data_IF_332154057708
#
_entry.id   IF_332154057708
#
_cell.length_a   1.000
_cell.length_b   1.000
_cell.length_c   1.000
_cell.angle_alpha   90.00
_cell.angle_beta   90.00
_cell.angle_gamma   90.00
#
_symmetry.space_group_name_H-M   'P 1'
#
loop_
_entity.id
_entity.type
_entity.pdbx_description
1 polymer ?
#
# COMPACT_ATOMS: atom_id res chain seq x y z
N UNK A 1 -4.25 -2.70 31.37
CA UNK A 1 -4.26 -4.05 31.24
C UNK A 1 -3.35 -3.98 29.78
N UNK A 2 -2.31 -4.09 29.09
CA UNK A 2 -1.91 -3.97 27.74
C UNK A 2 -1.43 -5.14 27.22
N UNK A 3 -3.02 -5.46 26.31
CA UNK A 3 -2.75 -6.61 25.27
C UNK A 3 -1.72 -6.48 24.19
N UNK A 4 -0.65 -7.29 24.53
CA UNK A 4 0.08 -7.65 23.59
C UNK A 4 -0.35 -7.40 22.01
N UNK A 5 -1.48 -6.35 21.54
CA UNK A 5 -1.62 -6.96 20.36
C UNK A 5 -1.17 -5.39 19.33
N UNK A 6 -1.17 -5.53 18.04
CA UNK A 6 -0.68 -4.45 17.41
C UNK A 6 -2.01 -3.71 17.42
N UNK A 7 -1.33 -2.26 17.58
CA UNK A 7 -2.36 -1.30 17.20
C UNK A 7 -3.19 -1.02 15.98
N UNK A 8 -4.31 -1.51 15.94
CA UNK A 8 -5.01 -1.60 14.88
C UNK A 8 -5.17 -0.22 14.26
N UNK A 9 -4.81 0.82 15.05
CA UNK A 9 -4.77 1.75 14.28
C UNK A 9 -3.90 2.61 13.83
N UNK A 10 -2.19 1.66 14.18
CA UNK A 10 -0.94 2.03 14.00
C UNK A 10 -0.80 0.97 12.62
N UNK A 11 -1.37 -0.05 12.73
CA UNK A 11 -1.28 -0.81 11.03
C UNK A 11 -1.89 0.08 10.61
N UNK A 12 -3.45 0.35 10.48
CA UNK A 12 -4.08 1.59 9.40
C UNK A 12 -3.11 2.59 9.12
N UNK A 13 -2.30 3.11 9.80
CA UNK A 13 -1.29 4.40 9.64
C UNK A 13 -0.33 3.84 8.43
N UNK A 14 0.03 2.69 9.08
CA UNK A 14 1.66 2.17 8.71
C UNK A 14 1.36 1.83 6.79
N UNK A 15 -0.24 1.23 7.20
CA UNK A 15 -0.27 1.12 5.24
C UNK A 15 -0.42 1.92 4.50
N UNK A 16 -1.07 3.23 4.96
CA UNK A 16 -1.61 4.39 4.74
C UNK A 16 -0.13 4.93 3.83
N UNK A 17 1.24 5.11 4.85
CA UNK A 17 1.87 5.84 4.88
C UNK A 17 2.50 4.79 3.53
N UNK A 18 2.52 3.43 3.40
CA UNK A 18 2.91 2.33 2.64
C UNK A 18 2.35 2.58 0.82
N UNK A 19 1.08 3.07 1.09
CA UNK A 19 0.26 3.47 -0.31
C UNK A 19 1.20 4.38 -0.67
N UNK A 20 1.44 5.76 -0.10
CA UNK A 20 1.97 6.89 -0.47
C UNK A 20 2.88 6.75 -1.23
N UNK A 21 3.92 5.95 -0.08
CA UNK A 21 5.08 6.16 -0.71
C UNK A 21 5.62 4.77 -1.89
N UNK A 22 4.71 3.86 -2.02
CA UNK A 22 4.68 2.82 -3.36
C UNK A 22 4.23 3.87 -4.48
N UNK A 23 3.28 5.06 -4.57
CA UNK A 23 2.64 5.82 -5.75
C UNK A 23 3.94 6.77 -6.05
N UNK A 24 4.74 6.96 -4.58
CA UNK A 24 5.78 8.34 -4.98
C UNK A 24 6.69 6.92 -6.07
N UNK A 25 7.49 5.67 -5.63
CA UNK A 25 8.18 5.07 -6.13
C UNK A 25 7.54 5.07 -7.32
N UNK A 26 6.70 4.40 -7.77
CA UNK A 26 6.17 4.40 -9.02
C UNK A 26 6.25 5.46 -10.12
N UNK A 27 6.06 6.91 -9.59
CA UNK A 27 6.50 7.57 -10.41
C UNK A 27 7.59 8.18 -10.59
N UNK A 28 8.57 8.13 -9.28
CA UNK A 28 10.33 8.12 -9.73
C UNK A 28 10.57 7.22 -10.58
N UNK A 29 10.31 6.09 -10.43
CA UNK A 29 10.28 4.79 -11.38
C UNK A 29 10.18 5.29 -12.44
N UNK A 30 9.19 6.08 -12.90
CA UNK A 30 8.32 6.07 -14.59
C UNK A 30 9.35 6.99 -15.21
N UNK A 31 9.77 8.34 -14.35
CA UNK A 31 10.54 9.66 -14.63
C UNK A 31 11.63 8.99 -14.97
N UNK A 32 12.35 7.94 -14.20
CA UNK A 32 14.43 7.82 -14.16
C UNK A 32 13.66 6.36 -15.56
N UNK A 33 12.99 5.95 -15.73
CA UNK A 33 12.64 4.78 -16.78
C UNK A 33 12.92 6.08 -18.22
N UNK A 34 12.21 7.17 -18.36
CA UNK A 34 12.25 7.95 -19.01
C UNK A 34 13.72 8.74 -19.63
N UNK A 35 14.14 9.08 -18.28
CA UNK A 35 15.77 9.60 -18.84
C UNK A 35 16.44 8.64 -18.89
N UNK A 36 15.98 7.34 -18.94
CA UNK A 36 16.71 6.11 -19.00
C UNK A 36 17.15 6.17 -20.47
N UNK A 37 15.52 6.30 -21.27
CA UNK A 37 15.34 5.83 -22.74
C UNK A 37 15.88 6.99 -23.53
N UNK A 38 16.04 8.37 -22.76
CA UNK A 38 16.83 9.22 -23.52
C UNK A 38 17.97 9.06 -23.30
N UNK A 39 18.66 8.37 -22.64
CA UNK A 39 20.08 8.42 -22.66
C UNK A 39 20.57 7.10 -23.27
N UNK A 40 19.52 6.39 -23.97
CA UNK A 40 19.71 4.76 -24.49
C UNK A 40 20.07 3.85 -23.45
N UNK A 41 19.71 4.12 -22.08
CA UNK A 41 20.58 3.00 -21.56
C UNK A 41 18.83 1.84 -21.27
N UNK A 42 18.77 1.14 -22.24
CA UNK A 42 17.54 0.30 -22.11
C UNK A 42 17.46 -1.02 -21.23
N UNK A 43 18.96 -0.83 -20.67
CA UNK A 43 18.27 -2.34 -19.80
C UNK A 43 18.20 -1.46 -18.72
N UNK A 44 18.19 -0.30 -18.02
CA UNK A 44 17.77 0.20 -16.92
C UNK A 44 16.70 0.81 -16.88
N UNK A 45 16.12 1.69 -18.49
CA UNK A 45 14.77 1.49 -18.55
C UNK A 45 14.18 0.73 -18.20
N UNK A 46 14.39 -0.89 -18.83
CA UNK A 46 13.12 -2.04 -18.61
C UNK A 46 13.42 -1.89 -16.97
N UNK A 47 14.63 -2.29 -16.52
CA UNK A 47 14.23 -2.52 -14.92
C UNK A 47 13.48 -1.59 -14.41
N UNK A 48 13.16 -0.26 -14.21
CA UNK A 48 12.56 0.78 -13.93
C UNK A 48 11.19 0.72 -14.09
N UNK A 49 10.63 0.20 -15.43
CA UNK A 49 9.59 0.28 -16.09
C UNK A 49 8.88 -1.13 -14.80
N UNK A 50 9.62 -2.10 -14.71
CA UNK A 50 9.65 -3.41 -13.91
C UNK A 50 9.26 -2.94 -12.70
N UNK A 51 10.41 -2.39 -12.12
CA UNK A 51 10.04 -2.11 -10.47
C UNK A 51 8.68 -0.75 -10.40
N UNK A 52 8.33 -0.01 -11.26
CA UNK A 52 7.07 0.81 -11.70
C UNK A 52 5.75 0.16 -11.13
N UNK A 53 5.88 -1.33 -12.25
CA UNK A 53 4.59 -2.21 -12.71
C UNK A 53 4.48 -2.83 -10.75
N UNK A 54 5.70 -3.18 -10.32
CA UNK A 54 5.91 -4.08 -9.18
C UNK A 54 5.08 -3.05 -7.58
N UNK A 55 5.68 -1.69 -8.31
CA UNK A 55 5.01 -0.76 -7.25
C UNK A 55 3.62 -0.63 -7.13
N UNK A 56 3.40 -0.42 -8.36
CA UNK A 56 1.83 -0.49 -8.98
C UNK A 56 0.62 -1.59 -8.58
N UNK A 57 1.67 -2.47 -8.11
CA UNK A 57 0.83 -4.34 -7.62
C UNK A 57 0.90 -4.06 -6.01
N UNK A 58 1.92 -3.74 -5.67
CA UNK A 58 2.01 -3.43 -4.13
C UNK A 58 0.95 -2.78 -3.80
N UNK A 59 1.04 -1.38 -4.47
CA UNK A 59 -0.15 -0.54 -3.71
C UNK A 59 -1.19 -0.94 -3.95
N UNK A 60 -1.54 -1.43 -4.60
CA UNK A 60 -3.20 -2.39 -5.36
C UNK A 60 -3.44 -3.45 -3.93
N UNK A 61 -2.40 -3.91 -3.40
CA UNK A 61 -2.25 -5.33 -2.48
C UNK A 61 -3.05 -4.58 -1.40
N UNK A 62 -2.09 -3.24 -1.13
CA UNK A 62 -2.29 -2.38 0.41
C UNK A 62 -3.27 -1.91 0.86
N UNK A 63 -4.12 -1.55 -0.69
CA UNK A 63 -5.64 -0.41 -0.71
C UNK A 63 -6.61 -1.84 -0.33
N UNK A 64 -6.41 -2.90 -0.92
CA UNK A 64 -7.10 -4.14 -0.81
C UNK A 64 -7.28 -4.47 0.60
N UNK A 65 -6.34 -4.61 1.06
CA UNK A 65 -5.74 -4.72 3.02
C UNK A 65 -6.64 -3.76 3.83
N UNK A 66 -5.69 -2.60 3.39
CA UNK A 66 -6.67 -1.36 3.98
C UNK A 66 -8.53 -1.50 4.03
N UNK A 67 -8.82 -1.67 2.91
CA UNK A 67 -10.27 -1.88 2.54
C UNK A 67 -10.77 -3.14 3.44
N UNK A 68 -10.95 -4.31 3.12
CA UNK A 68 -10.94 -5.32 4.47
C UNK A 68 -10.66 -4.87 6.15
N UNK A 69 -9.47 -4.18 6.48
CA UNK A 69 -9.91 -3.76 7.52
C UNK A 69 -10.78 -2.63 8.47
N UNK A 70 -11.24 -2.07 6.49
CA UNK A 70 -12.30 -1.41 7.47
C UNK A 70 -13.60 -2.25 7.30
N UNK A 71 -14.03 -3.24 6.63
CA UNK A 71 -14.65 -3.71 6.78
C UNK A 71 -15.02 -4.64 7.68
N UNK A 72 -13.88 -5.23 8.13
CA UNK A 72 -13.96 -6.19 9.74
C UNK A 72 -14.11 -5.32 10.56
N UNK A 73 -13.69 -3.53 10.75
CA UNK A 73 -14.05 -2.86 11.69
C UNK A 73 -15.29 -2.76 12.20
N UNK A 74 -16.01 -2.26 10.85
CA UNK A 74 -17.69 -2.33 10.82
C UNK A 74 -18.67 -3.28 11.44
N UNK A 75 -18.18 -4.64 11.46
CA UNK A 75 -19.09 -5.50 11.88
C UNK A 75 -19.16 -6.05 13.18
N UNK A 76 -17.76 -5.64 13.73
CA UNK A 76 -17.70 -5.90 15.21
C UNK A 76 -18.50 -4.60 15.85
N UNK A 77 -19.31 -3.44 15.49
CA UNK A 77 -19.76 -2.55 16.33
C UNK A 77 -21.13 -3.26 16.46
N UNK A 78 -21.59 -3.88 15.39
CA UNK A 78 -23.23 -4.77 15.79
C UNK A 78 -23.64 -5.71 16.63
N UNK A 79 -22.48 -6.07 17.39
CA UNK A 79 -22.96 -7.24 18.94
C UNK A 79 -24.01 -6.21 19.41
N UNK A 80 -25.23 -6.38 19.20
CA UNK A 80 -26.15 -6.38 19.96
C UNK A 80 -26.14 -7.42 21.51
N UNK A 81 -26.35 -6.19 22.56
CA UNK A 81 -26.18 -6.42 23.28
C UNK A 81 -27.97 -7.28 23.77
N UNK A 82 -27.98 -8.23 24.37
CA UNK A 82 -29.35 -9.36 24.63
C UNK A 82 -29.51 -8.46 25.79
N UNK A 83 -30.87 -7.86 25.92
CA UNK A 83 -31.17 -7.31 27.23
C UNK A 83 -31.91 -8.28 27.57
N UNK A 84 -31.65 -9.12 28.97
CA UNK A 84 -31.89 -9.92 30.18
C UNK A 84 -33.93 -9.56 30.21
#
# INVERSE_FOLDING_TARGET
>A
MCQAGLNTTDFKVAIYQLIEHSKLLNTNAGQWAKLADVAHVNELSSKLKDAGAKAAEATALLEAALEDLRHHHHDHDHVHITEV
#
